data_IF_500273331187
#
_entry.id   IF_500273331187
#
_cell.length_a   1.000
_cell.length_b   1.000
_cell.length_c   1.000
_cell.angle_alpha   90.00
_cell.angle_beta   90.00
_cell.angle_gamma   90.00
#
_symmetry.space_group_name_H-M   'P 1'
#
loop_
_entity.id
_entity.type
_entity.pdbx_description
1 polymer ?
#
# COMPACT_ATOMS: atom_id res chain seq x y z
N UNK A 1 11.50 -12.25 -3.78
CA UNK A 1 12.20 -10.90 -2.89
C UNK A 1 12.26 -10.21 -4.28
N UNK A 2 11.22 -9.15 -4.68
CA UNK A 2 11.23 -7.80 -5.69
C UNK A 2 12.65 -7.09 -5.28
N UNK A 3 13.52 -7.03 -6.43
CA UNK A 3 14.42 -6.03 -5.93
C UNK A 3 13.48 -4.50 -5.87
N UNK A 4 14.53 -4.40 -4.81
CA UNK A 4 13.69 -2.53 -4.66
C UNK A 4 12.03 -2.58 -4.11
N UNK A 5 11.61 -3.67 -3.21
CA UNK A 5 10.27 -3.21 -3.18
C UNK A 5 10.09 -2.61 -2.19
N UNK A 6 10.95 -2.57 -1.28
CA UNK A 6 10.98 -2.26 0.14
C UNK A 6 10.95 -0.23 -0.32
N UNK A 7 12.39 0.06 -1.20
CA UNK A 7 12.37 1.56 -1.39
C UNK A 7 11.26 2.00 -2.61
N UNK A 8 10.32 1.32 -3.09
CA UNK A 8 9.51 2.01 -3.65
C UNK A 8 8.10 1.66 -2.67
N UNK A 9 7.83 0.58 -1.74
CA UNK A 9 7.18 1.13 -0.62
C UNK A 9 7.62 2.17 0.23
N UNK A 10 8.70 3.04 0.69
CA UNK A 10 8.58 4.00 1.45
C UNK A 10 8.99 5.03 0.69
N UNK A 11 8.61 4.98 -0.76
CA UNK A 11 8.37 6.49 -1.82
C UNK A 11 6.68 6.44 -1.63
N UNK A 12 6.02 5.20 -1.93
CA UNK A 12 4.49 5.18 -1.27
C UNK A 12 3.92 6.00 -0.01
N UNK A 13 4.88 5.73 0.52
CA UNK A 13 4.58 6.15 2.14
C UNK A 13 4.84 7.80 2.20
N UNK A 14 6.01 7.96 1.89
CA UNK A 14 6.40 9.02 1.72
C UNK A 14 5.58 10.39 1.35
N UNK A 15 5.14 9.55 -0.16
CA UNK A 15 3.68 10.76 -0.89
C UNK A 15 2.52 10.62 -0.27
N UNK A 16 2.04 9.50 0.59
CA UNK A 16 0.64 9.52 1.70
C UNK A 16 1.39 10.19 2.55
N UNK A 17 2.54 10.18 3.33
CA UNK A 17 2.55 11.36 4.66
C UNK A 17 2.57 12.95 4.20
N UNK A 18 2.84 13.22 2.77
CA UNK A 18 3.10 14.64 2.52
C UNK A 18 1.42 15.11 1.91
N UNK A 19 0.51 14.38 1.12
CA UNK A 19 -0.37 14.17 0.45
C UNK A 19 -0.83 13.03 0.24
N UNK A 20 -2.33 12.56 1.63
CA UNK A 20 -2.62 11.00 1.11
C UNK A 20 -3.59 11.37 -0.39
N UNK A 21 -4.15 12.80 -0.76
CA UNK A 21 -4.63 12.44 -2.26
C UNK A 21 -4.28 12.53 -3.37
N UNK A 22 -3.00 12.23 -3.09
CA UNK A 22 -1.76 12.27 -4.26
C UNK A 22 -1.30 10.63 -4.12
N UNK A 23 -1.27 9.87 -3.13
CA UNK A 23 -1.15 8.70 -3.60
C UNK A 23 -1.63 7.88 -4.51
N UNK A 24 -2.98 7.96 -4.60
CA UNK A 24 -3.18 6.97 -5.81
C UNK A 24 -2.83 7.13 -6.99
N UNK A 25 -2.75 8.35 -7.16
CA UNK A 25 -2.01 8.98 -8.61
C UNK A 25 -0.02 8.11 -8.49
N UNK A 26 0.26 8.38 -7.37
CA UNK A 26 1.37 8.00 -7.80
C UNK A 26 1.70 6.09 -7.52
N UNK A 27 0.38 5.93 -6.96
CA UNK A 27 0.48 4.10 -7.01
C UNK A 27 0.35 3.75 -8.96
N UNK A 28 -1.20 4.31 -9.02
CA UNK A 28 -1.70 4.25 -10.55
C UNK A 28 -0.45 4.20 -11.22
N UNK A 29 0.36 4.97 -11.18
CA UNK A 29 1.26 5.63 -12.51
C UNK A 29 2.77 4.50 -11.92
N UNK A 30 2.83 3.89 -10.64
CA UNK A 30 4.26 3.00 -10.67
C UNK A 30 3.63 1.26 -10.79
N UNK A 31 2.50 1.27 -11.44
CA UNK A 31 1.81 -0.05 -11.25
C UNK A 31 1.28 -0.07 -12.88
N UNK A 32 1.61 1.48 -13.81
CA UNK A 32 1.16 1.57 -15.21
C UNK A 32 1.66 0.53 -15.93
N UNK A 33 2.97 -0.53 -15.74
CA UNK A 33 3.83 -1.00 -17.00
C UNK A 33 3.54 -2.28 -16.21
N UNK A 34 4.24 -3.41 -17.07
CA UNK A 34 4.56 -4.80 -16.80
C UNK A 34 5.82 -4.67 -15.68
N UNK A 35 6.84 -3.26 -15.73
CA UNK A 35 7.58 -3.47 -14.63
C UNK A 35 7.64 -1.83 -14.07
N UNK A 36 7.93 -1.57 -12.42
CA UNK A 36 8.18 -0.51 -12.27
C UNK A 36 9.07 0.05 -12.97
N UNK A 37 9.33 1.80 -12.85
CA UNK A 37 10.04 2.67 -13.68
C UNK A 37 11.15 2.59 -12.33
N UNK A 38 12.65 2.62 -12.94
CA UNK A 38 13.77 2.66 -12.31
C UNK A 38 13.73 3.57 -11.04
N UNK A 39 14.33 3.18 -9.93
CA UNK A 39 13.93 3.71 -8.14
C UNK A 39 14.43 5.03 -8.69
N UNK A 40 15.59 5.41 -9.16
CA UNK A 40 15.97 7.28 -9.03
C UNK A 40 14.33 8.00 -10.00
N UNK A 41 13.69 7.46 -11.08
CA UNK A 41 12.94 7.90 -11.26
C UNK A 41 11.63 7.70 -10.53
N UNK A 42 11.20 7.07 -10.50
CA UNK A 42 10.12 6.93 -9.51
C UNK A 42 10.24 7.78 -8.48
N UNK A 43 11.55 7.71 -7.45
CA UNK A 43 12.09 8.88 -6.63
C UNK A 43 11.75 10.82 -7.10
N UNK A 44 12.10 10.82 -8.62
CA UNK A 44 12.35 11.80 -8.94
C UNK A 44 10.10 12.29 -9.40
N UNK A 45 9.58 11.48 -9.54
CA UNK A 45 8.56 11.35 -9.46
C UNK A 45 7.54 11.72 -8.68
N UNK A 46 8.06 11.23 -7.23
CA UNK A 46 7.28 11.26 -6.29
C UNK A 46 7.45 12.67 -5.49
N UNK A 47 8.41 13.41 -5.62
CA UNK A 47 9.22 14.39 -5.22
C UNK A 47 8.29 15.56 -6.25
N UNK A 48 8.57 15.11 -7.26
CA UNK A 48 7.62 16.46 -8.23
C UNK A 48 6.36 17.09 -7.73
N UNK A 49 5.78 15.29 -7.50
CA UNK A 49 4.03 15.20 -7.34
C UNK A 49 3.76 16.35 -5.97
N UNK A 50 4.70 15.51 -4.60
CA UNK A 50 4.34 16.22 -3.33
C UNK A 50 5.20 17.50 -3.38
N UNK A 51 6.33 17.83 -4.07
CA UNK A 51 7.02 18.65 -4.05
C UNK A 51 8.47 18.74 -3.45
N UNK A 52 9.61 18.83 -4.11
CA UNK A 52 10.47 18.34 -3.62
C UNK A 52 11.37 18.75 -2.07
N UNK A 53 10.67 19.93 -1.35
CA UNK A 53 10.87 20.11 0.39
C UNK A 53 10.22 19.58 0.98
N UNK A 54 9.14 18.84 0.73
CA UNK A 54 8.14 18.58 1.73
C UNK A 54 8.13 16.94 1.68
N UNK A 55 8.69 16.48 0.56
CA UNK A 55 9.54 14.87 0.03
C UNK A 55 10.71 14.74 0.83
N UNK A 56 11.55 15.84 1.27
CA UNK A 56 13.10 15.49 1.55
C UNK A 56 12.78 15.57 3.12
N UNK A 57 11.49 16.41 3.59
CA UNK A 57 11.03 16.59 5.32
C UNK A 57 10.76 15.32 5.50
N UNK A 58 9.58 14.66 4.80
CA UNK A 58 8.57 13.73 5.02
C UNK A 58 9.58 11.78 5.31
N UNK A 59 10.86 11.97 4.20
CA UNK A 59 11.44 10.75 4.03
C UNK A 59 12.19 10.58 5.46
N UNK A 60 12.50 11.88 6.18
CA UNK A 60 13.26 11.69 7.74
C UNK A 60 12.12 11.40 8.67
N UNK A 61 10.84 11.02 8.19
CA UNK A 61 9.85 11.27 9.44
C UNK A 61 10.11 9.54 9.77
N UNK A 62 10.40 9.09 10.74
CA UNK A 62 10.20 7.69 11.31
C UNK A 62 8.90 6.34 11.23
N UNK A 63 8.14 7.72 11.16
CA UNK A 63 6.73 7.02 10.74
C UNK A 63 6.70 6.07 9.72
N UNK A 64 7.69 6.43 8.44
CA UNK A 64 8.16 5.67 7.06
C UNK A 64 8.22 5.19 7.47
N UNK A 65 9.59 4.15 8.27
CA UNK A 65 10.08 2.90 8.62
C UNK A 65 9.44 2.30 9.52
N UNK A 66 8.01 2.76 10.40
CA UNK A 66 7.58 2.68 11.50
C UNK A 66 6.33 1.54 10.76
N UNK A 67 5.51 2.29 9.56
CA UNK A 67 4.57 1.82 9.25
C UNK A 67 5.16 0.79 7.91
N UNK A 68 6.31 0.35 7.37
CA UNK A 68 7.10 -0.25 6.53
C UNK A 68 7.26 -1.40 7.29
N UNK A 69 7.90 -1.71 8.20
CA UNK A 69 7.46 -2.77 9.22
C UNK A 69 6.25 -3.22 9.82
N UNK A 70 5.78 -2.61 10.06
CA UNK A 70 4.40 -3.17 9.83
C UNK A 70 3.41 -3.95 9.06
N UNK A 71 3.69 -3.33 7.79
CA UNK A 71 3.04 -3.68 6.82
C UNK A 71 3.66 -4.93 6.22
N UNK A 72 5.07 -5.41 6.73
CA UNK A 72 5.93 -6.53 6.17
C UNK A 72 5.98 -7.63 7.58
N UNK A 73 5.44 -7.05 8.40
CA UNK A 73 5.35 -8.12 10.00
C UNK A 73 3.32 -8.83 9.53
N UNK A 74 3.15 -8.04 9.04
CA UNK A 74 1.59 -8.19 8.55
C UNK A 74 1.39 -9.26 7.74
N UNK A 75 2.06 -9.06 6.61
CA UNK A 75 2.64 -9.94 5.31
C UNK A 75 2.93 -11.43 5.82
N UNK A 76 3.99 -10.73 7.01
CA UNK A 76 5.20 -12.18 6.82
C UNK A 76 3.88 -12.90 8.21
N UNK A 77 3.60 -12.82 8.80
CA UNK A 77 2.18 -13.97 9.48
C UNK A 77 1.27 -14.27 8.68
N UNK A 78 0.51 -13.20 7.67
CA UNK A 78 -0.06 -14.18 6.41
C UNK A 78 0.83 -15.79 5.82
N UNK A 79 1.53 -15.05 5.02
CA UNK A 79 2.35 -15.66 4.51
C UNK A 79 3.19 -17.01 5.20
N UNK A 80 3.49 -16.83 6.35
CA UNK A 80 3.60 -18.46 7.41
C UNK A 80 2.44 -19.12 7.81
N UNK A 81 1.63 -18.52 7.60
CA UNK A 81 -0.06 -19.16 7.48
C UNK A 81 -0.37 -19.87 6.16
N UNK A 82 0.16 -20.00 5.30
CA UNK A 82 0.24 -20.45 4.17
C UNK A 82 -0.69 -19.42 3.01
N UNK A 83 -1.30 -18.24 3.48
CA UNK A 83 -1.66 -17.39 2.89
C UNK A 83 -0.95 -16.40 2.20
N UNK A 84 0.18 -16.55 1.86
CA UNK A 84 1.06 -15.50 1.68
C UNK A 84 0.40 -15.17 0.12
N UNK A 85 -0.64 -14.95 -0.43
CA UNK A 85 -1.01 -15.12 -2.11
C UNK A 85 -1.81 -13.55 -2.09
N UNK A 86 -0.99 -13.02 -3.28
CA UNK A 86 -1.25 -11.44 -3.25
C UNK A 86 -2.54 -11.32 -4.41
N UNK A 87 -3.56 -10.40 -4.48
CA UNK A 87 -3.36 -9.27 -3.34
C UNK A 87 -4.49 -10.22 -2.27
N UNK A 88 -4.28 -9.25 -1.29
CA UNK A 88 -4.78 -9.43 0.16
C UNK A 88 -5.73 -8.09 0.39
N UNK A 89 -6.78 -8.83 1.14
CA UNK A 89 -7.39 -7.78 1.78
C UNK A 89 -7.69 -8.45 3.19
N UNK A 90 -7.13 -7.28 4.56
CA UNK A 90 -6.91 -7.66 5.71
C UNK A 90 -8.11 -7.23 6.31
N UNK A 91 -9.01 -7.62 7.49
CA UNK A 91 -10.26 -7.65 7.87
C UNK A 91 -10.73 -7.59 9.18
N UNK A 92 -10.25 -6.93 10.75
CA UNK A 92 -9.88 -7.25 11.13
C UNK A 92 -8.83 -8.58 11.66
N UNK A 93 -9.51 -9.74 12.09
CA UNK A 93 -8.58 -10.90 12.20
C UNK A 93 -8.23 -11.81 11.11
N UNK A 94 -9.55 -11.46 10.02
CA UNK A 94 -9.40 -12.19 8.85
C UNK A 94 -8.55 -11.54 7.47
N UNK A 95 -8.06 -12.53 6.75
CA UNK A 95 -7.73 -12.53 5.58
C UNK A 95 -8.13 -12.94 4.62
N UNK A 96 -8.44 -11.89 3.44
CA UNK A 96 -9.27 -12.49 2.09
C UNK A 96 -7.84 -12.41 1.46
N UNK A 97 -8.07 -13.76 0.59
CA UNK A 97 -7.04 -13.59 -0.61
C UNK A 97 -8.47 -13.47 -2.49
N UNK A 98 -7.14 -13.06 -3.13
CA UNK A 98 -7.69 -12.27 -4.30
C UNK A 98 -8.49 -11.48 -4.73
N UNK A 99 -9.23 -11.48 -5.53
CA UNK A 99 -10.01 -10.15 -6.24
C UNK A 99 -11.19 -10.85 -6.00
N UNK A 100 -12.05 -9.32 -6.00
CA UNK A 100 -13.46 -10.08 -5.18
C UNK A 100 -14.87 -9.02 -5.82
N UNK A 101 -15.69 -9.86 -6.32
CA UNK A 101 -16.69 -9.14 -6.66
C UNK A 101 -17.06 -8.39 -6.11
N UNK A 102 -18.25 -7.25 -6.68
CA UNK A 102 -18.61 -6.47 -5.22
C UNK A 102 -19.63 -7.01 -3.91
N UNK A 103 -20.29 -7.96 -4.74
CA UNK A 103 -21.51 -8.70 -3.92
C UNK A 103 -20.42 -9.52 -2.19
N UNK A 104 -19.88 -10.06 -3.00
CA UNK A 104 -18.80 -10.75 -1.65
C UNK A 104 -17.81 -9.61 -1.25
N UNK A 105 -17.29 -8.60 -1.63
CA UNK A 105 -16.57 -7.70 -0.57
C UNK A 105 -17.99 -7.06 0.11
N UNK A 106 -19.15 -6.93 -0.55
CA UNK A 106 -19.65 -6.39 0.59
C UNK A 106 -20.15 -7.27 1.80
N UNK A 107 -20.57 -8.62 1.59
CA UNK A 107 -20.26 -9.96 2.51
C UNK A 107 -19.58 -9.70 3.66
N UNK A 108 -18.35 -9.71 3.23
CA UNK A 108 -17.40 -9.75 4.07
C UNK A 108 -17.24 -8.51 4.88
N UNK A 109 -17.53 -7.40 4.35
CA UNK A 109 -17.46 -6.18 5.30
C UNK A 109 -18.70 -5.91 6.34
N UNK A 110 -19.71 -6.45 6.02
CA UNK A 110 -20.70 -6.55 6.65
C UNK A 110 -20.76 -7.29 7.90
N UNK A 111 -19.91 -8.70 7.54
CA UNK A 111 -19.98 -9.83 8.61
C UNK A 111 -18.93 -9.05 9.37
N UNK A 112 -17.30 -8.62 9.46
CA UNK A 112 -16.84 -8.09 9.87
C UNK A 112 -16.53 -6.92 10.22
N UNK A 113 -16.85 -6.03 9.82
CA UNK A 113 -16.89 -4.69 10.47
C UNK A 113 -18.68 -4.27 11.30
N UNK A 114 -19.46 -5.23 10.82
CA UNK A 114 -20.92 -4.51 11.53
C UNK A 114 -22.03 -3.41 10.36
N UNK A 115 -21.24 -3.81 9.27
CA UNK A 115 -22.17 -2.42 8.48
C UNK A 115 -23.20 -2.99 8.34
N UNK A 116 -24.24 -2.18 8.82
CA UNK A 116 -25.93 -2.44 7.90
C UNK A 116 -25.34 -2.40 6.47
N UNK A 117 -26.62 -4.00 6.02
CA UNK A 117 -26.46 -3.39 4.36
C UNK A 117 -27.46 -2.20 3.83
N UNK A 118 -26.41 -1.56 3.63
CA UNK A 118 -27.33 -0.17 2.74
C UNK A 118 -28.75 -0.54 1.86
N UNK A 119 -29.42 0.45 1.58
CA UNK A 119 -30.75 -0.08 0.88
C UNK A 119 -30.36 -0.59 -0.25
#
# INVERSE_FOLDING_TARGET
MHINACEYARLGLTVWRVARAKHREFDDWLFSGDKPPPLPVAQAYAAQLVGTNAFVQARQDPWIEQQLKLDVAIYELAYRAGQGQMPQLILGRSVALGTYSREDLMKLLVEHLGLKAGP
#
